data_IF_426256332069
#
_entry.id   IF_426256332069
#
_cell.length_a   1.000
_cell.length_b   1.000
_cell.length_c   1.000
_cell.angle_alpha   90.00
_cell.angle_beta   90.00
_cell.angle_gamma   90.00
#
_symmetry.space_group_name_H-M   'P 1'
#
loop_
_entity.id
_entity.type
_entity.pdbx_description
1 polymer ?
#
# COMPACT_ATOMS: atom_id res chain seq x y z
N UNK A 1 -14.87 6.46 1.47
CA UNK A 1 -14.57 5.48 2.54
C UNK A 1 -14.65 5.83 3.74
N UNK A 2 -15.90 5.48 4.91
CA UNK A 2 -16.42 5.78 6.24
C UNK A 2 -15.61 5.28 6.76
N UNK A 3 -14.87 4.29 7.13
CA UNK A 3 -13.84 3.92 8.23
C UNK A 3 -12.46 4.28 8.27
N UNK A 4 -11.70 5.08 7.89
CA UNK A 4 -11.00 5.71 7.64
C UNK A 4 -10.83 7.41 8.26
N UNK A 5 -12.22 7.39 8.33
CA UNK A 5 -12.73 9.37 9.01
C UNK A 5 -12.71 9.02 10.61
N UNK A 6 -13.00 7.45 10.81
CA UNK A 6 -13.38 7.26 12.17
C UNK A 6 -11.96 6.54 12.79
N UNK A 7 -11.13 5.92 12.05
CA UNK A 7 -10.12 5.48 12.68
C UNK A 7 -8.60 5.38 11.45
N UNK A 8 -7.76 5.76 11.10
CA UNK A 8 -6.73 6.30 10.27
C UNK A 8 -6.39 5.13 10.77
N UNK A 9 -6.30 3.76 11.25
CA UNK A 9 -5.38 2.65 11.35
C UNK A 9 -6.00 1.37 11.00
N UNK A 10 -5.34 1.16 10.03
CA UNK A 10 -5.34 -0.01 8.89
C UNK A 10 -4.29 -1.32 9.42
N UNK A 11 -4.34 -2.71 8.91
CA UNK A 11 -3.55 -3.17 8.40
C UNK A 11 -3.71 -4.35 7.22
N UNK A 12 -2.35 -3.89 6.37
CA UNK A 12 -1.83 -4.51 5.04
C UNK A 12 -1.33 -6.04 5.05
N UNK A 13 -2.10 -7.28 4.77
CA UNK A 13 -1.61 -8.16 4.64
C UNK A 13 -1.10 -8.66 3.45
N UNK A 14 0.38 -9.07 2.91
CA UNK A 14 0.31 -9.23 1.57
C UNK A 14 1.20 -10.86 1.86
N UNK A 15 0.45 -11.78 1.04
CA UNK A 15 0.58 -13.55 1.55
C UNK A 15 1.51 -13.45 -0.05
N UNK A 16 2.26 -14.23 -0.29
CA UNK A 16 3.41 -14.89 -1.36
C UNK A 16 3.54 -16.15 -1.33
N UNK A 17 3.38 -16.79 -3.18
CA UNK A 17 2.78 -17.89 -2.97
C UNK A 17 3.78 -19.47 -2.01
N UNK A 18 4.68 -18.79 -1.88
CA UNK A 18 6.08 -19.29 -0.66
C UNK A 18 5.53 -19.66 1.08
N UNK A 19 4.29 -19.33 0.63
CA UNK A 19 3.55 -19.01 1.82
C UNK A 19 4.69 -18.57 3.28
N UNK A 20 4.88 -17.54 2.87
CA UNK A 20 5.51 -15.93 3.43
C UNK A 20 4.34 -15.40 3.40
N UNK A 21 4.08 -14.83 4.68
CA UNK A 21 2.93 -13.72 5.04
C UNK A 21 3.66 -12.19 5.62
N UNK A 22 3.63 -10.90 4.60
CA UNK A 22 4.34 -10.03 5.46
C UNK A 22 3.04 -8.89 5.38
N UNK A 23 2.81 -8.57 7.06
CA UNK A 23 2.08 -7.89 7.79
C UNK A 23 1.88 -6.47 7.89
N UNK A 24 1.55 -5.32 7.54
CA UNK A 24 2.08 -4.15 8.22
C UNK A 24 0.89 -3.03 8.88
N UNK A 25 0.64 -3.23 10.19
CA UNK A 25 0.08 -2.14 10.54
C UNK A 25 0.36 -0.53 10.24
N UNK A 26 -0.90 0.06 9.95
CA UNK A 26 -0.19 1.07 9.55
C UNK A 26 -1.46 2.50 9.76
N UNK A 27 -0.81 3.93 9.57
CA UNK A 27 -1.50 4.97 9.50
C UNK A 27 -1.80 5.47 8.22
N UNK A 28 -3.41 5.26 8.08
CA UNK A 28 -3.55 6.05 6.44
C UNK A 28 -3.93 7.10 6.76
N UNK A 29 -3.86 8.05 5.58
CA UNK A 29 -3.89 9.15 5.58
C UNK A 29 -4.42 9.47 4.00
N UNK A 30 -5.36 10.55 3.59
CA UNK A 30 -5.75 10.63 2.55
C UNK A 30 -4.80 11.85 1.52
N UNK A 31 -4.33 11.58 0.77
CA UNK A 31 -3.58 12.76 -0.05
C UNK A 31 -4.58 13.73 -0.94
N UNK A 32 -4.35 14.71 -0.90
CA UNK A 32 -5.55 15.76 -1.29
C UNK A 32 -4.24 16.77 -2.24
N UNK A 33 -2.84 16.86 -1.75
CA UNK A 33 -2.32 17.44 -2.77
C UNK A 33 -1.87 16.61 -4.21
N UNK A 34 -2.19 18.04 -4.96
CA UNK A 34 -1.92 17.61 -6.55
C UNK A 34 -0.45 17.25 -7.32
N UNK A 35 0.78 17.50 -6.36
CA UNK A 35 1.86 17.16 -6.63
C UNK A 35 2.22 16.22 -6.42
N UNK A 36 1.83 15.37 -5.26
CA UNK A 36 2.05 14.25 -4.97
C UNK A 36 1.17 13.04 -5.80
N UNK A 37 0.25 13.35 -5.92
CA UNK A 37 -1.14 12.88 -7.20
C UNK A 37 0.07 12.47 -8.57
N UNK A 38 0.29 13.68 -8.90
CA UNK A 38 1.12 13.80 -10.22
C UNK A 38 1.89 12.92 -10.60
N UNK A 39 2.90 12.82 -9.57
CA UNK A 39 4.22 12.12 -9.01
C UNK A 39 3.98 10.66 -9.10
N UNK A 40 2.70 10.20 -8.28
CA UNK A 40 2.50 8.75 -8.34
C UNK A 40 1.99 8.27 -9.81
N UNK A 41 0.97 8.96 -10.56
CA UNK A 41 0.92 8.89 -11.75
C UNK A 41 2.30 8.99 -12.99
N UNK A 42 3.08 9.30 -12.54
CA UNK A 42 4.14 9.35 -13.49
C UNK A 42 4.75 7.99 -13.12
N UNK A 43 5.20 8.09 -11.84
CA UNK A 43 5.76 6.64 -11.18
C UNK A 43 4.90 5.24 -12.02
N UNK A 44 4.15 5.41 -12.13
CA UNK A 44 3.05 3.84 -11.93
C UNK A 44 3.45 3.93 -13.73
N UNK A 45 3.45 5.25 -14.65
CA UNK A 45 3.16 5.31 -16.01
C UNK A 45 4.68 4.62 -16.71
N UNK A 46 6.18 5.36 -15.69
CA UNK A 46 7.25 5.03 -16.23
C UNK A 46 8.22 3.54 -15.66
N UNK A 47 6.93 2.92 -15.11
CA UNK A 47 7.68 1.89 -14.52
C UNK A 47 7.12 0.36 -15.79
N UNK A 48 8.00 -0.57 -16.58
CA UNK A 48 7.17 -1.21 -16.87
C UNK A 48 6.78 -2.79 -16.20
N UNK A 49 6.60 -3.46 -17.31
CA UNK A 49 5.08 -4.12 -16.65
C UNK A 49 5.90 -5.60 -16.33
N UNK A 50 4.99 -6.11 -14.87
CA UNK A 50 3.57 -6.16 -14.66
C UNK A 50 3.10 -4.71 -13.76
N UNK A 51 3.92 -3.53 -13.24
CA UNK A 51 4.07 -2.46 -12.45
C UNK A 51 3.62 -1.44 -13.03
N UNK A 52 3.30 -1.69 -14.29
CA UNK A 52 3.78 0.01 -15.52
C UNK A 52 1.94 -0.20 -15.00
N UNK A 53 1.44 1.11 -14.98
CA UNK A 53 0.14 1.45 -15.11
C UNK A 53 -0.02 2.61 -15.88
N UNK A 54 -0.90 3.09 -17.04
CA UNK A 54 -1.18 4.25 -17.33
C UNK A 54 -2.71 4.45 -17.08
N UNK A 55 -2.42 5.28 -15.41
CA UNK A 55 -4.07 5.73 -15.29
C UNK A 55 -4.65 7.32 -16.29
N UNK A 56 -4.22 7.95 -17.10
CA UNK A 56 -4.72 8.20 -17.61
C UNK A 56 -5.92 7.61 -18.75
N UNK A 57 -5.57 6.62 -18.99
CA UNK A 57 -6.46 5.50 -19.85
C UNK A 57 -7.96 5.62 -19.01
N UNK A 58 -7.54 5.53 -17.82
CA UNK A 58 -9.00 5.37 -17.16
C UNK A 58 -9.45 6.02 -15.78
N UNK A 59 -9.06 7.33 -15.57
CA UNK A 59 -9.85 8.46 -14.81
C UNK A 59 -8.81 10.14 -16.60
N UNK A 60 -10.28 10.04 -16.88
CA UNK A 60 -9.76 11.60 -17.83
C UNK A 60 -9.49 13.02 -16.90
N UNK A 61 -10.07 13.21 -15.74
CA UNK A 61 -9.98 14.68 -15.09
C UNK A 61 -8.49 14.46 -14.42
N UNK A 62 -7.56 13.21 -14.72
CA UNK A 62 -6.22 13.15 -14.39
C UNK A 62 -6.04 13.51 -12.63
N UNK A 63 -4.66 13.65 -12.48
CA UNK A 63 -4.28 13.64 -10.91
C UNK A 63 -4.81 14.99 -9.95
N UNK A 64 -5.57 15.59 -10.53
CA UNK A 64 -6.19 16.89 -10.11
C UNK A 64 -7.73 16.74 -9.78
N UNK A 65 -8.11 15.51 -10.60
CA UNK A 65 -9.77 15.06 -10.43
C UNK A 65 -9.87 14.75 -8.83
N UNK A 66 -11.23 14.65 -8.58
CA UNK A 66 -11.79 14.26 -7.13
C UNK A 66 -11.54 12.57 -7.23
N UNK A 67 -11.49 12.37 -8.17
CA UNK A 67 -11.21 10.66 -8.19
C UNK A 67 -10.11 10.30 -9.23
N UNK A 68 -8.93 9.86 -9.22
CA UNK A 68 -9.17 8.73 -7.90
C UNK A 68 -8.19 9.14 -6.85
N UNK A 69 -8.49 9.02 -5.88
CA UNK A 69 -7.60 9.49 -4.39
C UNK A 69 -6.57 8.30 -4.25
N UNK A 70 -5.42 9.19 -3.64
CA UNK A 70 -4.46 8.37 -3.31
C UNK A 70 -4.12 8.45 -1.73
N UNK A 71 -4.13 7.00 -1.63
CA UNK A 71 -3.47 6.68 0.20
C UNK A 71 -2.50 6.68 0.58
N UNK A 72 -1.98 7.72 1.65
CA UNK A 72 -0.47 7.11 1.69
C UNK A 72 -1.20 6.46 3.79
N UNK A 73 0.32 5.04 3.10
CA UNK A 73 0.04 4.28 4.01
C UNK A 73 1.30 4.65 4.85
N UNK A 74 1.56 4.76 6.43
CA UNK A 74 2.98 5.28 7.11
C UNK A 74 2.46 3.59 8.19
N UNK A 75 3.85 2.52 7.91
CA UNK A 75 3.60 1.30 8.69
C UNK A 75 4.38 1.85 10.17
N UNK A 76 4.02 1.68 11.09
CA UNK A 76 4.25 1.45 12.76
C UNK A 76 4.80 0.26 12.76
N UNK A 77 4.55 -0.91 12.53
CA UNK A 77 4.83 -2.54 13.27
C UNK A 77 4.86 -3.29 11.77
N UNK A 78 6.16 -3.82 11.70
CA UNK A 78 6.08 -4.62 10.70
C UNK A 78 6.37 -5.91 10.57
N UNK A 79 5.78 -7.11 10.41
CA UNK A 79 5.68 -8.61 10.82
C UNK A 79 5.65 -9.40 9.26
N UNK A 80 7.21 -10.57 9.85
CA UNK A 80 6.81 -11.03 8.41
C UNK A 80 6.55 -13.00 9.12
N UNK A 81 6.12 -13.63 8.47
CA UNK A 81 5.65 -14.74 9.40
C UNK A 81 6.01 -15.91 8.13
N UNK A 82 6.71 -16.97 8.15
CA UNK A 82 7.24 -18.36 6.71
C UNK A 82 6.58 -19.47 7.77
N UNK A 83 6.88 -20.45 7.21
CA UNK A 83 6.33 -21.72 7.56
C UNK A 83 7.00 -22.48 8.92
N UNK A 84 8.45 -21.85 8.89
CA UNK A 84 9.53 -22.40 9.95
C UNK A 84 9.25 -21.46 11.08
N UNK A 85 8.39 -20.50 10.90
CA UNK A 85 8.15 -19.64 12.30
C UNK A 85 7.01 -19.77 12.75
N UNK A 86 5.59 -20.38 11.49
CA UNK A 86 4.83 -20.95 12.47
C UNK A 86 4.95 -22.57 12.97
N UNK A 87 6.32 -22.88 12.48
CA UNK A 87 6.55 -24.59 13.33
C UNK A 87 7.39 -23.94 14.39
N UNK A 88 7.42 -22.89 14.94
CA UNK A 88 7.93 -22.47 15.99
C UNK A 88 9.61 -22.29 15.91
N UNK A 89 10.17 -23.27 15.03
CA UNK A 89 11.08 -23.41 14.55
C UNK A 89 12.34 -22.18 13.72
N UNK A 90 11.67 -20.71 13.95
CA UNK A 90 12.54 -19.47 13.32
C UNK A 90 11.48 -18.32 14.14
N UNK A 91 11.91 -17.69 15.22
CA UNK A 91 11.40 -16.06 15.76
C UNK A 91 10.67 -15.61 14.05
N UNK A 92 9.90 -14.55 14.83
CA UNK A 92 8.92 -13.89 13.93
C UNK A 92 9.79 -12.66 13.48
N UNK A 93 10.16 -12.63 12.29
CA UNK A 93 10.53 -11.00 12.31
C UNK A 93 9.68 -10.00 12.54
N UNK A 94 9.98 -8.68 13.38
CA UNK A 94 9.03 -7.78 13.79
C UNK A 94 9.88 -6.63 13.82
N UNK A 95 9.11 -5.42 13.36
CA UNK A 95 9.92 -4.14 13.09
C UNK A 95 9.13 -3.15 13.90
N UNK A 96 8.92 -1.93 14.90
CA UNK A 96 8.27 -1.21 14.52
C UNK A 96 8.51 -0.02 14.05
#
# INVERSE_FOLDING_TARGET
MRHLAYSPYLSCSCWEPGHEVAVADCRGEWIADVATRQRVWELYRGEPAPLGYDFWSVFPDGPAGESPSLLRLTPYRLRLTDVETLSGRKDPLAWP
#
